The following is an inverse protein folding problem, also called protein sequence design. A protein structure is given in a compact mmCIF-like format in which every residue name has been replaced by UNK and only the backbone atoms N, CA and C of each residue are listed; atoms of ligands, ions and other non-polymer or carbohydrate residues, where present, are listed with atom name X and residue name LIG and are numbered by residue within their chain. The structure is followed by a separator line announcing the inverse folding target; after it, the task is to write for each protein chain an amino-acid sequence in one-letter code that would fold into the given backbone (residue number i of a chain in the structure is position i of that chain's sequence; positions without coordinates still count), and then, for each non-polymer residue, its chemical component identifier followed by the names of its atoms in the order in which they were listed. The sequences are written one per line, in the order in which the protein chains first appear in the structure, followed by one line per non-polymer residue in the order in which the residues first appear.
data_IF_844109216044
#
_entry.id   IF_844109216044
#
_cell.length_a   1.000
_cell.length_b   1.000
_cell.length_c   1.000
_cell.angle_alpha   90.00
_cell.angle_beta   90.00
_cell.angle_gamma   90.00
#
_symmetry.space_group_name_H-M   'P 1'
#
loop_
_entity.id
_entity.type
_entity.pdbx_description
1 polymer ?
#
# COMPACT_ATOMS: atom_id res chain seq x y z
N UNK A 1 2.12 3.57 -27.42
CA UNK A 1 2.42 4.95 -26.74
C UNK A 1 2.48 6.24 -27.64
N UNK A 2 1.34 6.20 -27.43
CA UNK A 2 0.67 7.31 -28.23
C UNK A 2 0.57 9.09 -27.59
N UNK A 3 1.84 8.88 -26.46
CA UNK A 3 1.79 10.21 -25.37
C UNK A 3 2.77 11.08 -26.41
N UNK A 4 3.57 10.63 -26.95
CA UNK A 4 4.64 11.77 -27.92
C UNK A 4 4.24 12.86 -28.42
N UNK A 5 3.27 12.61 -29.43
CA UNK A 5 2.74 13.16 -30.36
C UNK A 5 1.39 14.52 -30.39
N UNK A 6 1.17 14.02 -29.15
CA UNK A 6 -0.21 15.43 -28.43
C UNK A 6 0.85 16.44 -28.19
N UNK A 7 1.88 16.63 -27.45
CA UNK A 7 2.84 17.68 -27.03
C UNK A 7 3.03 18.73 -27.72
N UNK A 8 2.68 18.95 -29.15
CA UNK A 8 2.84 20.16 -29.70
C UNK A 8 1.94 20.87 -30.50
N UNK A 9 0.66 20.66 -29.83
CA UNK A 9 -0.05 21.36 -30.16
C UNK A 9 -1.40 22.30 -29.00
N UNK A 10 -0.46 22.01 -27.65
CA UNK A 10 -1.19 22.98 -26.34
C UNK A 10 -2.42 22.87 -26.09
N UNK A 11 -2.64 21.56 -25.99
CA UNK A 11 -4.30 20.97 -25.66
C UNK A 11 -3.64 20.64 -24.66
N UNK A 12 -4.19 20.88 -23.26
CA UNK A 12 -4.17 19.93 -22.00
C UNK A 12 -4.98 19.17 -22.05
N UNK A 13 -4.40 17.78 -22.33
CA UNK A 13 -4.64 16.87 -22.50
C UNK A 13 -5.05 16.71 -20.78
N UNK A 14 -6.42 16.91 -20.04
CA UNK A 14 -6.23 16.65 -18.65
C UNK A 14 -7.01 14.72 -18.96
N UNK A 15 -5.99 14.07 -17.97
CA UNK A 15 -5.85 12.54 -17.92
C UNK A 15 -7.05 12.75 -17.72
N UNK A 16 -8.44 11.89 -17.71
CA UNK A 16 -9.38 11.58 -16.87
C UNK A 16 -8.96 10.54 -15.62
N UNK A 17 -8.07 9.62 -16.58
CA UNK A 17 -6.86 8.62 -15.47
C UNK A 17 -6.25 9.51 -13.94
N UNK A 18 -6.01 10.49 -14.14
CA UNK A 18 -5.69 11.45 -13.29
C UNK A 18 -6.25 12.14 -11.95
N UNK A 19 -7.57 12.29 -12.62
CA UNK A 19 -8.96 12.92 -12.05
C UNK A 19 -9.41 11.41 -10.96
N UNK A 20 -9.09 10.52 -11.15
CA UNK A 20 -9.80 9.15 -10.99
C UNK A 20 -8.98 8.76 -9.90
N UNK A 21 -7.78 8.95 -9.92
CA UNK A 21 -6.99 8.56 -9.13
C UNK A 21 -6.78 9.27 -7.76
N UNK A 22 -7.36 10.78 -7.53
CA UNK A 22 -7.35 11.64 -6.86
C UNK A 22 -8.53 11.81 -5.77
N UNK A 23 -9.75 10.80 -6.57
CA UNK A 23 -10.57 10.76 -6.05
C UNK A 23 -10.68 9.17 -4.62
N UNK A 24 -9.64 8.62 -4.65
CA UNK A 24 -8.95 7.58 -3.85
C UNK A 24 -8.84 7.35 -2.70
N UNK A 25 -9.46 6.91 -1.45
CA UNK A 25 -8.52 6.84 -0.18
C UNK A 25 -7.40 7.45 -0.48
N UNK A 26 -6.61 8.19 0.26
CA UNK A 26 -5.15 8.23 0.49
C UNK A 26 -4.71 7.42 1.47
N UNK A 27 -4.16 6.61 1.11
CA UNK A 27 -3.26 6.29 2.43
C UNK A 27 -1.88 6.39 2.71
N UNK A 28 -0.89 6.86 3.77
CA UNK A 28 -0.45 7.23 3.61
C UNK A 28 0.95 6.65 4.55
N UNK A 29 2.07 7.05 4.48
CA UNK A 29 2.99 6.38 5.59
C UNK A 29 2.56 6.85 7.41
N UNK A 30 2.65 6.08 8.37
CA UNK A 30 2.19 6.28 9.80
C UNK A 30 0.54 6.54 9.78
N UNK A 31 -0.14 5.66 8.77
CA UNK A 31 -1.43 5.32 8.90
C UNK A 31 -1.31 3.83 9.50
N UNK A 32 -2.45 3.73 10.33
CA UNK A 32 -2.78 2.19 10.43
C UNK A 32 -4.13 1.68 9.53
N UNK A 33 -3.28 0.47 9.61
CA UNK A 33 -4.71 -0.60 8.38
C UNK A 33 -4.89 -1.05 9.33
N UNK A 34 -6.28 -1.97 8.98
CA UNK A 34 -6.15 -3.60 9.27
C UNK A 34 -6.31 -4.18 7.79
N UNK A 35 -5.38 -5.34 7.67
CA UNK A 35 -4.93 -5.78 6.56
C UNK A 35 -5.23 -7.49 6.79
N UNK A 36 -6.54 -8.30 6.47
CA UNK A 36 -6.16 -10.31 6.55
C UNK A 36 -5.53 -10.49 5.45
N UNK A 37 -4.10 -11.18 6.20
CA UNK A 37 -3.07 -11.73 5.37
C UNK A 37 -3.43 -12.89 4.80
N UNK A 38 -3.25 -13.17 3.38
CA UNK A 38 -4.35 -13.84 2.27
C UNK A 38 -3.03 -14.72 2.10
N UNK A 39 -1.91 -14.50 1.84
CA UNK A 39 -0.74 -15.43 0.99
C UNK A 39 0.70 -15.00 1.70
N UNK A 40 1.64 -16.06 1.41
CA UNK A 40 2.90 -15.29 1.37
C UNK A 40 3.30 -14.46 0.28
N UNK A 41 4.12 -13.09 0.87
CA UNK A 41 5.11 -12.39 -0.19
C UNK A 41 6.20 -12.70 -0.83
N UNK A 42 7.07 -12.33 -1.42
CA UNK A 42 8.11 -12.30 -2.46
C UNK A 42 8.64 -12.68 -1.46
N UNK A 43 9.38 -12.09 -0.23
CA UNK A 43 10.14 -12.27 0.21
C UNK A 43 10.16 -13.15 1.25
N UNK A 44 11.10 -13.71 2.34
CA UNK A 44 11.14 -14.69 3.34
C UNK A 44 9.89 -14.86 3.99
N UNK A 45 9.79 -13.65 4.51
CA UNK A 45 9.15 -13.01 6.33
C UNK A 45 8.13 -12.44 5.12
N UNK A 46 7.55 -12.09 4.47
CA UNK A 46 6.46 -11.23 3.93
C UNK A 46 4.95 -11.92 4.20
N UNK A 47 4.20 -11.31 4.36
CA UNK A 47 2.40 -11.94 4.06
C UNK A 47 2.45 -10.53 2.77
N UNK A 48 0.94 -10.99 2.21
CA UNK A 48 0.45 -10.60 1.03
C UNK A 48 -1.46 -10.12 1.44
N UNK A 49 -1.56 -9.15 1.62
CA UNK A 49 -2.87 -8.90 1.72
C UNK A 49 -3.71 -7.92 0.53
N UNK A 50 -5.08 -7.77 0.89
CA UNK A 50 -5.34 -6.67 -0.28
C UNK A 50 -6.17 -5.93 0.68
N UNK A 51 -6.31 -4.76 0.19
CA UNK A 51 -7.81 -3.72 0.43
C UNK A 51 -8.93 -4.24 -0.27
N UNK A 52 -9.92 -3.37 -0.37
CA UNK A 52 -11.35 -3.69 -1.00
C UNK A 52 -11.29 -2.73 -2.20
N UNK A 53 -10.61 -2.23 -2.33
CA UNK A 53 -10.42 -1.36 -3.73
C UNK A 53 -9.22 -2.07 -4.44
N UNK A 54 -8.70 -3.26 -4.39
CA UNK A 54 -7.92 -3.99 -4.73
C UNK A 54 -6.32 -3.69 -4.51
N UNK A 55 -6.17 -2.78 -3.58
CA UNK A 55 -5.05 -2.37 -3.79
C UNK A 55 -4.06 -3.18 -3.05
N UNK A 56 -3.04 -3.73 -3.65
CA UNK A 56 -1.85 -5.13 -2.84
C UNK A 56 -1.86 -4.27 -1.44
N UNK A 57 -1.22 -4.92 0.10
CA UNK A 57 -0.63 -4.54 1.15
C UNK A 57 0.60 -5.59 0.90
N UNK A 58 1.56 -5.45 1.24
CA UNK A 58 3.09 -6.48 1.70
C UNK A 58 3.13 -5.50 3.04
N UNK A 59 3.18 -6.85 3.89
CA UNK A 59 3.57 -6.54 5.25
C UNK A 59 4.42 -7.31 5.57
N UNK A 60 5.47 -6.44 6.48
CA UNK A 60 6.53 -7.40 6.85
C UNK A 60 6.16 -8.79 8.54
N UNK A 61 7.11 -9.73 8.28
CA UNK A 61 6.88 -10.63 8.89
C UNK A 61 5.40 -11.76 9.48
N UNK A 62 4.59 -10.95 7.68
CA UNK A 62 3.34 -11.39 7.87
C UNK A 62 2.86 -12.76 7.78
N UNK A 63 3.61 -13.31 6.79
CA UNK A 63 3.48 -15.00 6.17
C UNK A 63 3.04 -15.58 7.84
N UNK A 64 3.85 -15.35 9.06
CA UNK A 64 3.39 -16.33 10.08
C UNK A 64 2.02 -15.79 10.59
N UNK A 65 1.36 -14.77 9.70
CA UNK A 65 -0.33 -14.60 10.37
C UNK A 65 -1.33 -14.36 9.02
N UNK A 66 -1.21 -15.42 8.07
CA UNK A 66 -1.78 -16.10 6.73
C UNK A 66 -3.04 -16.55 7.33
N UNK A 67 -4.38 -16.13 7.33
CA UNK A 67 -5.62 -16.10 7.22
C UNK A 67 -6.08 -14.94 8.54
N UNK A 68 -4.85 -14.57 8.99
CA UNK A 68 -5.67 -13.53 10.62
C UNK A 68 -5.64 -12.10 10.01
N UNK A 69 -6.44 -11.37 10.44
CA UNK A 69 -6.39 -9.82 10.38
C UNK A 69 -5.75 -8.86 11.20
N UNK A 70 -4.16 -8.30 10.49
CA UNK A 70 -3.43 -7.70 11.56
C UNK A 70 -3.39 -6.28 11.62
N UNK A 71 -3.14 -5.41 12.30
CA UNK A 71 -2.98 -4.19 12.54
C UNK A 71 -1.46 -3.77 11.80
N UNK A 72 -1.67 -3.13 10.63
CA UNK A 72 -0.03 -3.07 9.77
C UNK A 72 -0.32 -1.22 9.88
N UNK A 73 1.31 -0.70 10.19
CA UNK A 73 1.29 0.85 10.00
C UNK A 73 2.40 0.76 8.53
N UNK A 74 1.66 1.91 7.79
CA UNK A 74 2.37 1.98 6.27
C UNK A 74 3.08 2.10 6.69
N UNK A 75 4.79 1.48 6.10
CA UNK A 75 5.94 2.10 6.01
C UNK A 75 6.49 3.18 5.04
N UNK A 76 5.63 3.13 3.64
CA UNK A 76 5.71 3.22 2.10
C UNK A 76 4.62 2.78 1.21
N UNK A 77 4.71 3.61 -0.20
CA UNK A 77 3.59 3.27 -0.72
C UNK A 77 4.69 3.14 -2.23
N UNK A 78 4.22 2.13 -3.06
CA UNK A 78 5.10 1.99 -4.33
C UNK A 78 4.14 1.89 -5.65
N UNK A 79 4.22 2.75 -6.55
CA UNK A 79 3.55 3.03 -7.62
C UNK A 79 3.88 2.11 -8.18
N UNK A 80 3.51 1.02 -9.07
CA UNK A 80 3.79 0.08 -10.02
C UNK A 80 2.39 0.37 -11.28
N UNK A 81 2.93 -0.17 -12.69
CA UNK A 81 2.15 -0.08 -13.81
C UNK A 81 1.02 -1.02 -13.92
N UNK A 82 0.37 -1.70 -12.23
CA UNK A 82 -1.29 -1.75 -12.29
C UNK A 82 -1.19 -1.33 -11.09
N UNK A 83 -0.91 -0.40 -10.92
CA UNK A 83 -1.33 0.08 -9.62
C UNK A 83 -0.72 0.62 -8.57
N UNK A 84 -1.10 0.49 -7.29
CA UNK A 84 -0.30 1.06 -6.16
C UNK A 84 -0.21 0.31 -5.48
N UNK A 85 1.36 -0.45 -4.78
CA UNK A 85 1.46 -1.16 -3.65
C UNK A 85 1.77 -0.19 -2.09
N UNK A 86 0.86 -0.41 -1.14
CA UNK A 86 1.35 -0.65 0.13
C UNK A 86 2.43 -1.68 1.15
N UNK A 87 3.24 -0.54 1.53
CA UNK A 87 3.86 -1.48 2.49
C UNK A 87 3.86 -1.03 3.72
N UNK A 88 3.76 -1.95 4.67
CA UNK A 88 4.35 -1.68 6.47
C UNK A 88 4.32 -2.85 7.23
N UNK A 89 4.30 -2.51 8.28
CA UNK A 89 4.70 -3.22 9.57
C UNK A 89 3.27 -3.95 10.39
N UNK A 90 3.85 -4.75 11.40
CA UNK A 90 2.70 -5.18 12.39
C UNK A 90 3.08 -4.34 13.04
N UNK A 91 1.57 -3.25 13.37
CA UNK A 91 1.65 -2.74 14.75
C UNK A 91 1.54 -4.12 16.11
N UNK A 92 2.29 -4.33 16.86
CA UNK A 92 2.29 -5.19 17.97
C UNK A 92 1.88 -3.60 18.96
N UNK A 93 0.67 -4.80 19.58
CA UNK A 93 0.05 -4.00 20.80
C UNK A 93 1.37 -3.95 22.08
N UNK A 94 2.38 -3.88 22.30
CA UNK A 94 3.17 -3.64 23.30
C UNK A 94 3.70 -2.23 22.91
N UNK A 95 2.59 -1.98 23.79
CA UNK A 95 3.31 -0.14 23.97
C UNK A 95 4.84 -0.42 25.21
N UNK A 96 5.71 0.18 24.48
CA UNK A 96 6.77 0.65 25.01
C UNK A 96 6.79 0.96 26.99
N UNK A 97 6.97 0.28 27.58
CA UNK A 97 6.67 1.41 28.66
C UNK A 97 8.22 0.48 29.52
N UNK A 98 9.21 0.23 28.71
CA UNK A 98 10.50 -0.16 30.23
C UNK A 98 11.52 0.74 29.40
N UNK A 99 11.51 1.81 29.71
CA UNK A 99 12.71 3.10 29.68
C UNK A 99 12.33 4.28 30.94
N UNK A 100 11.99 3.97 31.85
CA UNK A 100 12.26 5.10 33.15
C UNK A 100 12.60 4.53 34.23
N UNK A 101 14.25 3.86 34.15
CA UNK A 101 14.75 3.77 35.71
C UNK A 101 16.30 4.46 35.32
#
# INVERSE_FOLDING_TARGET
NLSQVARTRGIKVLNVNELAHALRKVVLPGEKLQVKIVKEGKERAQGVGYLDDGTMVVVEEGKYHIGEVVNVEVTSLLQGPTGTMIFGDIVNGRNSNSRRR
#
